data_IF_905105116302
#
_entry.id   IF_905105116302
#
_cell.length_a   1.000
_cell.length_b   1.000
_cell.length_c   1.000
_cell.angle_alpha   90.00
_cell.angle_beta   90.00
_cell.angle_gamma   90.00
#
_symmetry.space_group_name_H-M   'P 1'
#
loop_
_entity.id
_entity.type
_entity.pdbx_description
1 polymer ?
#
# COMPACT_ATOMS: atom_id res chain seq x y z
N UNK A 1 -17.93 -21.65 -17.48
CA UNK A 1 -17.69 -23.09 -18.16
C UNK A 1 -17.34 -22.15 -19.59
N UNK A 2 -16.63 -23.08 -20.53
CA UNK A 2 -16.09 -22.56 -21.64
C UNK A 2 -17.79 -23.04 -22.67
N UNK A 3 -17.39 -22.06 -23.86
CA UNK A 3 -18.35 -22.10 -24.91
C UNK A 3 -19.04 -23.31 -25.32
N UNK A 4 -18.36 -24.71 -25.41
CA UNK A 4 -18.60 -25.97 -26.02
C UNK A 4 -19.35 -26.70 -24.37
N UNK A 5 -18.99 -26.25 -23.43
CA UNK A 5 -19.77 -26.84 -22.31
C UNK A 5 -20.73 -26.13 -21.83
N UNK A 6 -21.15 -25.44 -22.33
CA UNK A 6 -22.77 -24.28 -22.39
C UNK A 6 -23.62 -25.75 -22.95
N UNK A 7 -22.87 -25.78 -24.83
CA UNK A 7 -24.10 -26.34 -25.57
C UNK A 7 -23.87 -27.75 -25.43
N UNK A 8 -22.93 -28.44 -24.15
CA UNK A 8 -23.19 -29.91 -23.87
C UNK A 8 -24.17 -30.35 -22.40
N UNK A 9 -24.21 -28.87 -21.74
CA UNK A 9 -25.25 -28.68 -20.94
C UNK A 9 -26.32 -29.06 -21.28
N UNK A 10 -26.69 -28.41 -22.34
CA UNK A 10 -27.93 -27.77 -23.19
C UNK A 10 -28.63 -29.38 -23.55
N UNK A 11 -27.83 -30.51 -23.84
CA UNK A 11 -28.29 -31.21 -24.02
C UNK A 11 -29.07 -32.42 -22.64
N UNK A 12 -28.82 -31.81 -21.47
CA UNK A 12 -29.18 -32.67 -20.06
C UNK A 12 -30.65 -31.58 -19.49
N UNK A 13 -30.36 -29.91 -19.83
CA UNK A 13 -31.17 -29.28 -19.39
C UNK A 13 -31.96 -28.87 -20.47
N UNK A 14 -33.32 -28.09 -20.09
CA UNK A 14 -33.97 -27.11 -21.15
C UNK A 14 -32.49 -25.64 -21.78
N UNK A 15 -32.28 -25.92 -23.20
CA UNK A 15 -31.51 -24.34 -23.42
C UNK A 15 -32.21 -23.16 -22.88
N UNK A 16 -33.32 -22.88 -22.49
CA UNK A 16 -33.70 -21.65 -22.53
C UNK A 16 -33.44 -21.41 -20.71
N UNK A 17 -33.09 -22.45 -19.99
CA UNK A 17 -32.73 -22.43 -18.39
C UNK A 17 -31.16 -21.98 -18.69
N UNK A 18 -30.11 -23.03 -19.37
CA UNK A 18 -28.89 -23.06 -19.68
C UNK A 18 -28.07 -21.38 -20.23
N UNK A 19 -29.03 -21.14 -21.08
CA UNK A 19 -29.29 -19.59 -21.78
C UNK A 19 -29.09 -18.51 -20.61
N UNK A 20 -30.83 -18.47 -19.90
CA UNK A 20 -30.49 -17.87 -19.16
C UNK A 20 -29.08 -17.91 -17.61
N UNK A 21 -28.62 -19.01 -17.51
CA UNK A 21 -27.19 -18.89 -16.55
C UNK A 21 -26.33 -18.40 -17.35
N UNK A 22 -26.04 -18.88 -18.72
CA UNK A 22 -25.00 -18.37 -18.72
C UNK A 22 -24.66 -17.00 -18.91
N UNK A 23 -25.79 -16.10 -19.62
CA UNK A 23 -26.48 -14.58 -19.52
C UNK A 23 -26.17 -14.35 -18.00
N UNK A 24 -26.23 -14.64 -16.84
CA UNK A 24 -25.78 -14.61 -15.90
C UNK A 24 -24.21 -14.53 -15.13
N UNK A 25 -24.25 -15.20 -15.79
CA UNK A 25 -22.27 -16.01 -15.25
C UNK A 25 -21.18 -14.77 -15.97
N UNK A 26 -21.84 -13.95 -17.77
CA UNK A 26 -21.16 -12.98 -18.72
C UNK A 26 -21.31 -11.68 -17.80
N UNK A 27 -22.71 -11.64 -17.06
CA UNK A 27 -22.81 -10.62 -15.93
C UNK A 27 -21.69 -10.05 -15.11
N UNK A 28 -20.79 -11.53 -14.04
CA UNK A 28 -20.02 -11.43 -13.53
C UNK A 28 -18.48 -11.60 -14.68
N UNK A 29 -18.22 -11.79 -15.63
CA UNK A 29 -16.90 -11.58 -16.74
C UNK A 29 -16.62 -10.52 -16.91
N UNK A 30 -17.98 -9.85 -16.96
CA UNK A 30 -18.04 -8.45 -17.34
C UNK A 30 -17.51 -7.68 -16.88
N UNK A 31 -17.83 -7.58 -14.94
CA UNK A 31 -17.44 -6.77 -13.72
C UNK A 31 -15.54 -7.03 -13.83
N UNK A 32 -15.45 -8.59 -14.06
CA UNK A 32 -14.21 -8.76 -13.90
C UNK A 32 -13.27 -8.00 -14.86
N UNK A 33 -13.54 -8.21 -16.28
CA UNK A 33 -13.10 -7.38 -17.17
C UNK A 33 -13.18 -5.79 -17.66
N UNK A 34 -14.52 -5.43 -16.38
CA UNK A 34 -14.46 -3.80 -16.66
C UNK A 34 -12.59 -3.32 -15.88
N UNK A 35 -12.70 -4.10 -14.16
CA UNK A 35 -11.51 -3.92 -13.73
C UNK A 35 -10.70 -3.98 -14.14
N UNK A 36 -10.16 -5.33 -15.12
CA UNK A 36 -9.10 -5.58 -15.64
C UNK A 36 -8.72 -4.30 -16.44
N UNK A 37 -9.12 -3.69 -17.17
CA UNK A 37 -9.21 -2.71 -17.94
C UNK A 37 -9.33 -1.49 -17.30
N UNK A 38 -9.76 -0.92 -16.64
CA UNK A 38 -10.29 0.59 -15.88
C UNK A 38 -8.98 0.40 -14.69
N UNK A 39 -8.79 -0.08 -14.30
CA UNK A 39 -8.06 -0.59 -12.93
C UNK A 39 -8.46 0.38 -11.85
N UNK A 40 -9.36 0.88 -11.78
CA UNK A 40 -10.17 1.61 -10.76
C UNK A 40 -11.08 1.12 -9.67
N UNK A 41 -11.16 1.67 -8.73
CA UNK A 41 -12.36 0.99 -7.67
C UNK A 41 -13.72 1.07 -8.58
N UNK A 42 -14.83 -0.18 -8.64
CA UNK A 42 -15.72 0.03 -8.67
C UNK A 42 -16.99 0.84 -8.10
N UNK A 43 -17.36 1.10 -8.45
CA UNK A 43 -18.26 2.67 -7.83
C UNK A 43 -19.33 1.92 -6.84
N UNK A 44 -19.76 0.55 -6.96
CA UNK A 44 -20.68 -0.08 -6.70
C UNK A 44 -19.89 -1.31 -6.34
N UNK A 45 -20.23 -1.82 -4.97
CA UNK A 45 -19.27 -3.19 -4.28
C UNK A 45 -19.41 -4.46 -4.90
N UNK A 46 -18.75 -5.34 -5.33
CA UNK A 46 -18.88 -6.87 -6.06
C UNK A 46 -19.82 -7.52 -4.86
N UNK A 47 -20.59 -8.36 -5.11
CA UNK A 47 -21.18 -9.63 -4.48
C UNK A 47 -19.99 -10.54 -3.94
N UNK A 48 -20.01 -11.03 -3.03
CA UNK A 48 -19.09 -12.26 -2.40
C UNK A 48 -18.83 -13.25 -3.60
N UNK A 49 -19.52 -13.64 -3.88
CA UNK A 49 -19.72 -15.02 -5.54
C UNK A 49 -18.77 -14.52 -6.32
N UNK A 50 -18.77 -12.95 -6.35
CA UNK A 50 -17.78 -12.52 -7.82
C UNK A 50 -16.60 -12.22 -7.00
N UNK A 51 -16.50 -11.77 -6.15
CA UNK A 51 -15.22 -11.65 -5.64
C UNK A 51 -14.24 -12.68 -5.32
N UNK A 52 -15.22 -13.81 -4.77
CA UNK A 52 -14.29 -15.25 -4.52
C UNK A 52 -14.01 -15.65 -5.93
N UNK A 53 -15.19 -15.80 -6.82
CA UNK A 53 -14.90 -16.32 -8.32
C UNK A 53 -13.45 -15.61 -8.93
N UNK A 54 -13.38 -14.35 -8.76
CA UNK A 54 -12.42 -13.94 -9.30
C UNK A 54 -10.45 -14.21 -8.15
N UNK A 55 -10.84 -14.02 -7.17
CA UNK A 55 -9.83 -14.44 -6.37
C UNK A 55 -9.23 -16.02 -6.83
N UNK A 56 -9.96 -16.73 -7.03
CA UNK A 56 -9.93 -18.45 -7.40
C UNK A 56 -9.98 -18.61 -8.81
N UNK A 57 -10.20 -17.96 -9.84
CA UNK A 57 -9.26 -17.42 -11.10
C UNK A 57 -8.56 -16.92 -11.44
N UNK A 58 -7.35 -16.21 -10.46
CA UNK A 58 -6.38 -15.62 -10.44
C UNK A 58 -5.61 -16.78 -9.19
N UNK A 59 -5.73 -17.43 -8.12
CA UNK A 59 -5.03 -18.48 -7.53
C UNK A 59 -4.71 -19.62 -8.73
N UNK A 60 -6.22 -19.88 -9.94
CA UNK A 60 -5.88 -21.11 -10.97
C UNK A 60 -4.28 -20.54 -11.83
N UNK A 61 -4.25 -19.68 -11.70
CA UNK A 61 -3.38 -19.12 -12.60
C UNK A 61 -1.70 -19.24 -11.75
N UNK A 62 -1.39 -19.95 -10.79
CA UNK A 62 -0.38 -19.74 -9.92
C UNK A 62 0.28 -21.38 -10.14
N UNK A 63 1.16 -21.84 -10.44
CA UNK A 63 1.49 -22.85 -10.61
C UNK A 63 1.63 -23.45 -9.60
N UNK A 64 1.48 -23.32 -7.86
CA UNK A 64 1.33 -24.53 -7.26
C UNK A 64 0.13 -24.81 -7.45
N UNK A 65 -0.92 -24.74 -8.02
CA UNK A 65 -2.35 -24.59 -8.35
C UNK A 65 -2.33 -25.54 -9.50
N UNK A 66 -1.36 -25.87 -10.78
CA UNK A 66 -1.59 -26.43 -11.77
C UNK A 66 -1.76 -27.96 -11.68
N UNK A 67 -2.81 -28.03 -12.75
CA UNK A 67 -2.62 -29.95 -12.81
C UNK A 67 -1.70 -30.54 -13.23
N UNK A 68 -1.19 -31.90 -12.35
CA UNK A 68 -0.10 -32.21 -13.01
C UNK A 68 1.34 -31.70 -12.69
N UNK A 69 1.57 -30.33 -12.48
CA UNK A 69 2.95 -30.03 -12.24
C UNK A 69 4.04 -30.89 -10.85
N UNK A 70 4.75 -30.76 -11.24
CA UNK A 70 5.38 -31.48 -10.55
C UNK A 70 6.91 -30.87 -9.71
N UNK A 71 6.43 -30.06 -9.09
CA UNK A 71 8.21 -28.82 -8.63
C UNK A 71 8.61 -29.54 -7.85
N UNK A 72 9.87 -29.52 -7.98
CA UNK A 72 11.41 -29.90 -7.64
C UNK A 72 11.83 -29.31 -7.13
N UNK A 73 11.89 -28.05 -6.89
CA UNK A 73 12.44 -27.15 -6.11
C UNK A 73 12.18 -26.73 -4.68
N UNK A 74 13.16 -26.21 -4.06
CA UNK A 74 12.69 -25.76 -2.86
C UNK A 74 11.49 -24.88 -2.52
N UNK A 75 11.37 -23.76 -3.46
CA UNK A 75 10.40 -23.25 -2.76
C UNK A 75 9.45 -23.32 -4.16
N UNK A 76 8.70 -24.00 -3.64
CA UNK A 76 7.45 -25.14 -4.72
C UNK A 76 6.13 -24.75 -4.16
N UNK A 77 5.71 -23.74 -3.10
CA UNK A 77 4.45 -23.55 -2.16
C UNK A 77 3.58 -24.14 -1.96
N UNK A 78 4.24 -25.43 -1.36
CA UNK A 78 3.21 -26.83 -1.32
C UNK A 78 2.45 -26.42 0.39
N UNK A 79 1.07 -26.52 0.40
CA UNK A 79 0.73 -26.52 1.53
C UNK A 79 0.40 -27.66 2.37
N UNK A 80 0.86 -27.80 3.55
CA UNK A 80 0.65 -29.10 4.37
C UNK A 80 -0.48 -29.39 4.74
N UNK A 81 -1.35 -27.67 5.11
CA UNK A 81 -2.77 -28.33 6.15
C UNK A 81 -3.53 -27.35 5.10
N UNK A 82 -4.68 -28.27 4.61
CA UNK A 82 -6.07 -27.40 3.58
C UNK A 82 -6.72 -26.26 4.48
N UNK A 83 -6.35 -26.13 5.87
CA UNK A 83 -7.34 -24.90 6.51
C UNK A 83 -6.49 -23.79 6.18
N UNK A 84 -5.07 -23.91 6.29
CA UNK A 84 -4.11 -22.93 5.68
C UNK A 84 -4.33 -22.92 4.03
N UNK A 85 -4.13 -23.48 2.80
CA UNK A 85 -4.67 -23.33 1.77
C UNK A 85 -5.77 -22.28 1.43
N UNK A 86 -6.86 -23.00 2.12
CA UNK A 86 -7.96 -22.08 1.99
C UNK A 86 -8.51 -20.88 2.23
N UNK A 87 -7.72 -20.79 3.39
CA UNK A 87 -8.31 -18.97 4.15
C UNK A 87 -7.26 -18.45 3.47
N UNK A 88 -6.46 -18.92 2.54
CA UNK A 88 -5.71 -17.60 1.76
C UNK A 88 -5.76 -17.77 0.17
N UNK A 89 -7.12 -18.41 -0.44
CA UNK A 89 -7.58 -18.95 -1.23
C UNK A 89 -6.43 -19.05 -2.37
N UNK A 90 -5.42 -20.26 -1.81
CA UNK A 90 -4.72 -21.13 -2.88
C UNK A 90 -3.39 -20.32 -3.16
N UNK A 91 -3.33 -19.29 -2.74
CA UNK A 91 -2.10 -17.93 -2.86
C UNK A 91 -1.21 -18.95 -1.77
N UNK A 92 -0.30 -18.93 -2.80
CA UNK A 92 1.29 -20.00 -1.50
C UNK A 92 2.37 -19.07 -2.12
N UNK A 93 2.27 -18.09 -3.30
CA UNK A 93 3.87 -17.89 -3.53
C UNK A 93 4.22 -16.42 -2.88
N UNK A 94 3.20 -15.97 -2.30
CA UNK A 94 3.38 -14.58 -2.36
C UNK A 94 3.81 -13.27 -3.34
N UNK A 95 3.95 -12.32 -3.05
CA UNK A 95 4.66 -11.13 -3.98
C UNK A 95 5.88 -10.81 -4.32
N UNK A 96 6.03 -10.31 -5.46
CA UNK A 96 7.55 -10.21 -5.91
C UNK A 96 8.40 -11.02 -6.09
N UNK A 97 9.60 -10.94 -6.47
CA UNK A 97 10.73 -11.63 -6.85
C UNK A 97 11.75 -11.48 -5.24
N UNK A 98 12.99 -12.16 -5.46
CA UNK A 98 14.11 -11.77 -4.25
C UNK A 98 14.75 -10.22 -4.17
N UNK A 99 14.35 -9.91 -5.30
CA UNK A 99 15.33 -8.54 -5.34
C UNK A 99 14.67 -7.46 -5.38
N UNK A 100 13.07 -7.64 -5.85
CA UNK A 100 11.98 -6.39 -6.24
C UNK A 100 10.45 -6.75 -6.13
N UNK A 101 9.97 -5.99 -4.80
CA UNK A 101 8.08 -6.57 -4.78
C UNK A 101 7.64 -6.36 -5.98
N UNK A 102 7.91 -5.49 -6.91
CA UNK A 102 6.94 -5.01 -7.52
C UNK A 102 7.08 -5.60 -9.01
N UNK A 103 7.97 -6.72 -9.35
CA UNK A 103 8.41 -7.53 -10.32
C UNK A 103 7.49 -8.77 -10.13
N UNK A 104 7.05 -9.70 -11.30
CA UNK A 104 6.09 -10.43 -11.78
C UNK A 104 7.08 -11.84 -11.48
N UNK A 105 6.71 -12.47 -10.96
CA UNK A 105 7.02 -13.79 -10.28
C UNK A 105 6.24 -15.05 -11.27
N UNK A 106 7.64 -15.52 -12.38
CA UNK A 106 7.13 -16.59 -13.27
C UNK A 106 6.20 -17.68 -12.84
N UNK A 107 6.33 -18.25 -11.26
CA UNK A 107 5.77 -19.41 -10.70
C UNK A 107 4.36 -18.85 -10.45
N UNK A 108 4.00 -17.13 -10.39
CA UNK A 108 2.99 -17.09 -9.61
C UNK A 108 1.80 -15.88 -10.20
N UNK A 109 1.62 -16.34 -11.50
CA UNK A 109 1.20 -15.21 -13.06
C UNK A 109 0.19 -14.53 -11.70
N UNK A 110 -0.77 -15.26 -11.27
CA UNK A 110 -1.86 -14.83 -10.75
C UNK A 110 -1.35 -14.06 -9.45
N UNK A 111 -0.95 -14.12 -8.48
CA UNK A 111 -0.48 -13.49 -7.28
C UNK A 111 0.19 -12.60 -7.88
N UNK A 112 0.80 -12.37 -8.96
CA UNK A 112 1.09 -11.00 -9.49
C UNK A 112 0.32 -10.08 -9.63
N UNK A 113 -1.04 -11.11 -11.03
CA UNK A 113 -1.47 -9.86 -11.49
C UNK A 113 -2.67 -9.44 -9.92
N UNK A 114 -2.37 -10.11 -8.85
CA UNK A 114 -3.52 -9.54 -8.14
C UNK A 114 -3.15 -8.80 -7.02
N UNK A 115 -1.65 -8.53 -6.93
CA UNK A 115 -0.45 -7.56 -6.50
C UNK A 115 -0.78 -6.10 -7.12
N UNK A 116 -0.52 -6.46 -8.47
CA UNK A 116 -0.52 -5.07 -9.62
C UNK A 116 -1.91 -4.59 -9.63
N UNK A 117 -3.01 -5.13 -9.69
CA UNK A 117 -4.24 -4.80 -9.58
C UNK A 117 -4.62 -4.03 -8.45
N UNK A 118 -4.44 -4.47 -7.07
CA UNK A 118 -4.18 -3.80 -5.86
C UNK A 118 -3.62 -2.60 -5.45
N UNK A 119 -2.37 -2.62 -5.85
CA UNK A 119 -1.80 -1.53 -6.10
C UNK A 119 -2.21 0.00 -6.71
N UNK A 120 -2.94 -0.76 -7.76
CA UNK A 120 -3.75 0.70 -8.81
C UNK A 120 -4.99 0.94 -7.99
N UNK A 121 -5.85 -0.18 -7.44
CA UNK A 121 -7.01 0.08 -6.48
C UNK A 121 -6.69 0.96 -5.65
N UNK A 122 -5.33 0.75 -4.88
CA UNK A 122 -4.90 1.71 -3.96
C UNK A 122 -4.38 3.16 -4.29
N UNK A 123 -4.32 3.19 -5.35
CA UNK A 123 -3.27 4.55 -6.45
C UNK A 123 -5.22 5.78 -6.75
N UNK A 124 -5.76 4.75 -6.99
CA UNK A 124 -7.48 5.14 -7.42
C UNK A 124 -8.10 5.77 -6.33
N UNK A 125 -8.06 5.21 -4.87
CA UNK A 125 -8.62 5.43 -3.61
C UNK A 125 -7.35 6.42 -3.41
N UNK A 126 -6.35 7.12 -3.07
CA UNK A 126 -5.37 7.66 -2.70
C UNK A 126 -6.07 9.06 -3.79
N UNK A 127 -6.22 9.07 -5.02
CA UNK A 127 -6.79 9.88 -5.53
C UNK A 127 -8.26 10.54 -5.44
N UNK A 128 -8.88 9.51 -4.72
CA UNK A 128 -10.28 9.82 -4.03
C UNK A 128 -10.21 10.19 -2.99
N UNK A 129 -9.78 10.00 -2.33
CA UNK A 129 -9.52 10.68 -1.29
C UNK A 129 -8.39 12.12 -1.48
N UNK A 130 -7.90 12.84 -2.10
CA UNK A 130 -7.97 14.14 -2.14
C UNK A 130 -5.95 14.57 -3.03
N UNK A 131 -5.63 13.62 -2.97
CA UNK A 131 -4.10 13.38 -3.80
C UNK A 131 -4.33 13.43 -5.33
N UNK A 132 -4.27 14.89 -6.09
CA UNK A 132 -4.77 14.56 -7.82
C UNK A 132 -3.26 14.79 -8.39
N UNK A 133 -2.72 14.79 -7.67
CA UNK A 133 -1.03 14.92 -8.06
C UNK A 133 -0.49 13.83 -8.63
N UNK A 134 0.38 13.45 -9.86
CA UNK A 134 1.11 12.19 -9.56
C UNK A 134 1.63 11.99 -8.29
N UNK A 135 1.09 10.87 -7.89
CA UNK A 135 1.74 10.02 -7.09
C UNK A 135 2.00 8.76 -7.20
N UNK A 136 2.97 7.78 -7.09
CA UNK A 136 3.22 6.48 -7.38
C UNK A 136 2.90 6.19 -5.79
N UNK A 137 2.29 4.83 -5.50
CA UNK A 137 1.99 3.89 -4.86
C UNK A 137 2.43 2.46 -4.51
N UNK A 138 2.46 2.19 -3.36
CA UNK A 138 3.05 0.59 -3.31
C UNK A 138 2.35 -0.16 -1.57
N UNK A 139 1.56 -1.15 -2.06
CA UNK A 139 1.24 -1.63 -0.73
C UNK A 139 2.39 -2.60 -0.60
N UNK A 140 2.79 -2.54 1.15
CA UNK A 140 3.94 -3.24 1.60
C UNK A 140 3.50 -4.60 2.95
N UNK A 141 3.67 -5.73 2.57
CA UNK A 141 2.97 -6.59 3.63
C UNK A 141 3.44 -6.25 5.07
N UNK A 142 3.82 -4.74 6.00
CA UNK A 142 4.35 -4.78 6.88
C UNK A 142 3.19 -3.03 7.23
N UNK A 143 3.65 -3.40 8.65
CA UNK A 143 3.33 -2.04 9.76
C UNK A 143 3.67 -0.98 9.26
N UNK A 144 3.13 -0.24 9.79
CA UNK A 144 3.68 1.83 9.46
C UNK A 144 4.77 1.91 9.48
N UNK A 145 5.25 1.60 11.19
CA UNK A 145 6.22 1.80 11.74
C UNK A 145 7.45 0.80 10.71
N UNK A 146 7.19 -0.07 10.59
CA UNK A 146 8.15 -0.79 9.43
C UNK A 146 8.23 -0.34 7.82
N UNK A 147 6.75 0.00 7.28
CA UNK A 147 7.09 1.05 6.07
C UNK A 147 7.98 2.65 6.49
N UNK A 148 7.54 3.27 7.36
CA UNK A 148 9.02 4.06 7.97
C UNK A 148 10.16 3.49 7.79
N UNK A 149 10.83 2.76 8.51
CA UNK A 149 11.77 1.94 8.49
C UNK A 149 12.29 1.95 7.16
N UNK A 150 11.76 1.36 5.79
CA UNK A 150 11.47 0.72 4.47
C UNK A 150 12.27 2.07 3.89
N UNK A 151 11.19 3.12 3.93
CA UNK A 151 11.50 4.75 3.36
C UNK A 151 12.94 4.98 4.08
N UNK A 152 12.80 5.46 4.89
CA UNK A 152 14.46 5.99 5.80
C UNK A 152 15.39 5.05 5.42
N UNK A 153 15.37 3.64 5.10
CA UNK A 153 16.30 2.92 4.65
C UNK A 153 16.87 3.33 2.93
N UNK A 154 15.84 3.48 2.57
CA UNK A 154 15.87 3.67 0.78
C UNK A 154 15.98 5.11 0.75
N UNK A 155 15.86 6.13 1.15
CA UNK A 155 16.73 7.80 1.68
C UNK A 155 18.17 7.40 2.22
N UNK A 156 18.77 6.17 2.83
CA UNK A 156 19.62 6.47 3.13
C UNK A 156 20.62 5.64 2.29
N UNK A 157 20.61 5.19 0.68
CA UNK A 157 20.92 4.84 0.30
C UNK A 157 21.65 5.60 -0.86
N UNK A 158 20.83 6.72 -0.80
CA UNK A 158 20.46 8.10 -1.19
C UNK A 158 22.15 9.24 -0.61
N UNK A 159 21.52 9.03 1.13
CA UNK A 159 22.20 9.89 1.78
C UNK A 159 23.16 9.02 3.04
N UNK A 160 24.27 8.33 2.78
CA UNK A 160 25.01 7.27 3.10
C UNK A 160 25.40 8.08 4.73
N UNK A 161 25.66 8.90 4.75
CA UNK A 161 26.48 9.77 5.76
C UNK A 161 25.13 10.24 6.68
N UNK A 162 24.05 10.23 6.33
CA UNK A 162 23.00 10.52 7.21
C UNK A 162 22.85 9.74 8.50
N UNK A 163 22.99 10.07 10.06
CA UNK A 163 22.74 9.99 10.89
C UNK A 163 21.53 10.41 11.58
N UNK A 164 20.92 11.54 11.29
CA UNK A 164 19.69 12.06 12.48
C UNK A 164 18.28 12.06 11.77
N UNK A 165 17.51 11.84 12.37
CA UNK A 165 16.13 12.35 11.94
C UNK A 165 15.29 13.18 12.68
N UNK A 166 14.93 14.38 11.97
CA UNK A 166 14.37 15.43 12.99
C UNK A 166 12.95 14.95 12.94
N UNK A 167 12.30 15.09 14.20
CA UNK A 167 10.92 14.99 14.05
C UNK A 167 10.23 15.37 15.23
N UNK A 168 8.42 16.02 14.52
CA UNK A 168 7.80 16.31 15.09
C UNK A 168 7.08 15.48 16.69
N UNK A 169 7.74 15.85 17.58
CA UNK A 169 7.01 14.67 18.99
C UNK A 169 5.43 14.38 18.48
N UNK A 170 5.41 13.26 18.63
CA UNK A 170 4.01 12.64 18.97
C UNK A 170 4.01 11.12 19.93
N UNK A 171 3.55 10.66 20.97
CA UNK A 171 4.24 9.70 21.86
C UNK A 171 3.07 8.60 21.47
N UNK A 172 3.72 8.05 20.16
CA UNK A 172 3.57 7.17 19.78
C UNK A 172 4.83 6.22 19.53
N UNK A 173 4.66 4.39 20.02
CA UNK A 173 6.52 4.24 20.41
C UNK A 173 6.73 3.34 18.79
N UNK A 174 5.28 3.39 18.07
CA UNK A 174 5.94 2.78 16.89
C UNK A 174 6.78 3.62 16.28
N UNK A 175 6.02 4.88 15.96
CA UNK A 175 6.67 5.56 14.90
C UNK A 175 8.13 6.11 15.31
N UNK A 176 8.06 6.38 16.58
CA UNK A 176 9.61 6.48 17.00
C UNK A 176 10.63 5.42 17.30
N UNK A 177 10.19 4.39 17.29
CA UNK A 177 10.60 3.27 17.55
C UNK A 177 11.45 3.15 15.58
N UNK A 178 10.47 3.23 15.05
CA UNK A 178 11.00 3.03 13.46
C UNK A 178 12.79 3.96 13.27
N UNK A 179 12.22 5.00 13.71
CA UNK A 179 13.66 5.78 13.63
C UNK A 179 15.37 4.78 14.15
N UNK A 180 14.75 4.22 15.31
CA UNK A 180 15.77 3.51 15.99
C UNK A 180 15.88 2.00 15.17
N UNK A 181 14.93 1.47 15.02
CA UNK A 181 15.25 0.47 13.87
C UNK A 181 15.72 0.68 12.70
N UNK A 182 15.43 1.84 12.20
CA UNK A 182 16.14 1.76 10.63
C UNK A 182 17.95 2.21 11.06
N UNK A 183 18.03 2.59 12.23
CA UNK A 183 19.67 2.76 13.04
C UNK A 183 19.71 4.11 12.82
N UNK A 184 18.43 5.05 13.56
CA UNK A 184 19.04 6.43 13.17
C UNK A 184 19.04 7.29 14.44
N UNK A 185 19.80 8.27 14.85
CA UNK A 185 19.19 9.22 16.17
C UNK A 185 18.06 10.34 16.02
N UNK A 186 17.54 9.68 16.51
CA UNK A 186 16.13 11.27 16.51
C UNK A 186 16.32 12.27 17.60
N UNK A 187 15.99 13.14 16.51
CA UNK A 187 15.95 14.68 17.33
C UNK A 187 14.68 15.14 17.84
N UNK A 188 14.49 15.03 18.50
CA UNK A 188 13.07 15.72 19.21
C UNK A 188 12.48 16.82 19.31
N UNK A 189 11.59 17.48 18.35
CA UNK A 189 11.15 18.94 18.86
C UNK A 189 10.02 18.66 19.43
N UNK A 190 9.82 19.20 20.32
CA UNK A 190 8.90 19.44 20.88
C UNK A 190 7.80 20.26 20.34
N UNK A 191 6.32 20.26 20.33
CA UNK A 191 5.11 21.00 19.96
C UNK A 191 5.14 22.07 20.83
N UNK A 192 4.55 23.00 20.35
CA UNK A 192 3.85 24.65 20.97
C UNK A 192 2.50 24.61 21.43
N UNK A 193 2.61 24.81 22.67
CA UNK A 193 0.81 24.79 23.24
C UNK A 193 0.30 25.98 22.50
N UNK A 194 -1.07 26.24 21.79
CA UNK A 194 -1.38 26.97 20.90
C UNK A 194 -3.11 26.47 21.66
N UNK A 195 -3.42 27.60 22.38
CA UNK A 195 -4.98 27.42 23.22
C UNK A 195 -4.84 25.86 23.85
N UNK A 196 -5.66 25.32 23.20
CA UNK A 196 -6.09 23.60 23.66
C UNK A 196 -5.12 22.90 23.07
N UNK A 197 -4.72 23.10 21.97
CA UNK A 197 -4.00 22.34 20.82
C UNK A 197 -2.14 22.44 21.12
N UNK A 198 -1.79 21.27 21.13
CA UNK A 198 -0.06 20.99 20.71
C UNK A 198 0.08 20.84 19.19
N UNK A 199 0.74 21.89 19.06
CA UNK A 199 0.91 22.12 17.46
C UNK A 199 2.18 22.34 17.08
N UNK A 200 2.90 22.32 15.90
CA UNK A 200 4.47 22.35 15.28
C UNK A 200 5.06 23.08 15.76
N UNK A 201 6.06 22.95 16.11
CA UNK A 201 7.02 24.36 16.49
C UNK A 201 8.13 24.46 15.41
N UNK A 202 7.66 25.20 14.31
CA UNK A 202 8.15 25.41 13.00
C UNK A 202 9.61 26.38 13.36
N UNK A 203 9.75 26.99 14.31
CA UNK A 203 11.09 27.87 14.37
C UNK A 203 12.20 27.24 15.12
N UNK A 204 11.57 26.22 16.48
CA UNK A 204 12.83 24.91 16.88
C UNK A 204 13.43 23.81 15.81
N UNK A 205 12.03 23.74 14.69
CA UNK A 205 12.78 22.93 13.60
C UNK A 205 13.25 23.45 12.66
N UNK A 206 13.24 24.48 12.24
CA UNK A 206 14.43 25.65 11.34
C UNK A 206 15.83 25.78 12.07
N UNK A 207 15.93 26.11 13.44
CA UNK A 207 16.65 26.10 14.23
C UNK A 207 17.59 24.64 13.95
N UNK A 208 17.19 23.52 14.43
CA UNK A 208 17.78 22.49 14.69
C UNK A 208 17.96 22.36 13.26
N UNK A 209 17.61 22.46 11.94
CA UNK A 209 17.98 22.42 10.39
C UNK A 209 18.98 23.01 10.55
N UNK A 210 19.47 23.87 11.03
CA UNK A 210 20.38 24.93 11.14
C UNK A 210 21.65 24.58 11.76
N UNK A 211 21.55 24.17 12.46
CA UNK A 211 22.43 23.51 13.67
C UNK A 211 23.16 22.43 13.33
N UNK A 212 22.66 21.59 12.51
CA UNK A 212 23.49 20.53 12.07
C UNK A 212 23.61 20.41 10.30
N UNK A 213 24.89 19.54 10.32
CA UNK A 213 25.66 20.00 8.94
C UNK A 213 24.22 19.04 8.13
N UNK A 214 24.13 19.56 7.12
CA UNK A 214 22.94 18.69 6.02
C UNK A 214 23.06 17.66 5.89
N UNK A 215 24.60 17.12 5.19
CA UNK A 215 24.49 15.81 4.80
C UNK A 215 24.43 14.49 6.38
N UNK A 216 24.57 15.10 7.23
CA UNK A 216 24.04 14.27 9.04
C UNK A 216 22.74 14.34 9.12
N UNK A 217 21.51 14.92 8.00
CA UNK A 217 19.79 14.96 8.60
C UNK A 217 19.42 14.24 7.28
N UNK A 218 19.26 12.79 7.69
CA UNK A 218 18.30 11.99 6.79
C UNK A 218 16.51 12.54 6.33
N UNK A 219 16.20 12.77 6.87
CA UNK A 219 15.01 13.61 6.79
C UNK A 219 14.15 14.64 7.71
N UNK A 220 13.12 15.13 7.66
CA UNK A 220 12.39 15.61 8.76
C UNK A 220 10.98 14.66 9.09
N UNK A 221 10.79 14.41 9.49
CA UNK A 221 9.64 13.27 9.75
C UNK A 221 8.09 14.18 10.45
N UNK A 222 7.72 14.01 9.76
CA UNK A 222 6.06 14.55 10.97
C UNK A 222 4.83 13.11 10.49
N UNK A 223 3.78 13.89 11.48
CA UNK A 223 2.66 13.21 11.67
C UNK A 223 1.49 14.20 11.24
N UNK A 224 0.38 13.74 10.71
CA UNK A 224 -0.93 13.83 10.12
C UNK A 224 -1.88 13.33 11.45
N UNK A 225 -2.09 12.22 11.37
CA UNK A 225 -3.52 11.94 12.12
C UNK A 225 -2.86 11.35 13.33
N UNK A 226 -3.42 12.03 14.54
CA UNK A 226 -2.94 11.90 16.22
C UNK A 226 -3.30 12.12 16.90
N UNK A 227 -3.50 11.30 18.07
CA UNK A 227 -4.40 11.84 19.13
C UNK A 227 -4.55 13.39 19.50
N UNK A 228 -5.65 13.55 19.86
CA UNK A 228 -5.87 14.85 20.64
C UNK A 228 -5.28 14.78 22.51
N UNK A 229 -4.57 15.94 22.61
CA UNK A 229 -4.80 17.42 21.97
C UNK A 229 -3.58 17.95 21.37
N UNK A 230 -2.84 16.84 20.35
CA UNK A 230 -2.15 16.99 19.46
C UNK A 230 -2.90 17.51 18.12
N UNK A 231 -2.64 18.23 17.61
CA UNK A 231 -2.89 18.74 15.98
C UNK A 231 -1.78 18.09 15.12
N UNK A 232 -2.81 17.69 13.58
CA UNK A 232 -1.71 17.40 12.59
C UNK A 232 -0.73 18.46 12.38
N UNK A 233 0.61 17.70 12.01
CA UNK A 233 1.85 18.78 11.74
C UNK A 233 1.31 19.55 10.82
N UNK A 234 1.75 20.94 10.53
CA UNK A 234 1.59 21.82 9.80
C UNK A 234 2.91 21.37 8.20
N UNK A 235 1.91 20.38 7.87
CA UNK A 235 2.61 19.89 6.76
C UNK A 235 3.25 20.92 5.71
N UNK A 236 2.39 21.44 4.97
CA UNK A 236 2.95 22.65 4.14
C UNK A 236 3.92 23.82 4.68
N UNK A 237 4.28 24.22 5.86
CA UNK A 237 5.30 24.81 6.59
C UNK A 237 6.90 24.05 6.86
N UNK A 238 6.58 22.43 7.06
CA UNK A 238 7.34 21.47 7.00
C UNK A 238 7.86 21.43 5.83
N UNK A 239 7.39 21.20 4.56
CA UNK A 239 7.77 21.27 3.65
C UNK A 239 8.38 22.08 3.14
N UNK A 240 7.69 23.51 3.39
CA UNK A 240 8.16 24.46 2.72
C UNK A 240 9.98 24.46 3.49
N UNK A 241 10.28 24.22 4.84
CA UNK A 241 11.44 24.23 4.96
C UNK A 241 12.41 22.87 4.59
N UNK A 242 11.87 22.28 3.98
CA UNK A 242 12.52 21.09 3.58
C UNK A 242 13.22 21.23 2.45
N UNK A 243 12.36 21.78 1.47
CA UNK A 243 12.46 22.32 0.14
C UNK A 243 13.62 23.15 0.25
N UNK A 244 13.57 24.41 1.16
CA UNK A 244 14.31 25.22 1.46
C UNK A 244 15.78 25.16 1.89
N UNK A 245 15.85 23.77 2.57
CA UNK A 245 17.21 23.46 3.01
C UNK A 245 17.51 21.82 2.59
N UNK A 246 17.11 21.13 1.69
CA UNK A 246 17.17 20.58 0.47
C UNK A 246 17.05 19.32 1.27
N UNK A 247 16.24 18.96 2.68
CA UNK A 247 15.99 17.59 3.59
C UNK A 247 14.79 16.91 3.02
N UNK A 248 14.78 15.88 2.58
CA UNK A 248 13.55 15.02 2.53
C UNK A 248 12.63 15.09 4.02
N UNK A 249 11.42 14.99 3.19
CA UNK A 249 10.31 15.14 4.01
C UNK A 249 9.31 13.58 3.77
N UNK A 250 9.42 13.15 5.43
CA UNK A 250 8.75 12.13 5.46
C UNK A 250 7.48 12.23 6.23
N UNK A 251 6.42 11.73 5.64
CA UNK A 251 5.02 11.88 6.31
C UNK A 251 4.72 10.43 7.16
N UNK A 252 4.79 10.77 8.33
CA UNK A 252 3.37 9.62 9.05
C UNK A 252 2.10 9.94 9.12
N UNK A 253 1.37 9.21 7.93
CA UNK A 253 0.14 9.50 7.36
C UNK A 253 -0.50 7.95 7.89
N UNK A 254 -0.62 7.50 9.04
CA UNK A 254 -0.49 6.27 9.75
C UNK A 254 -2.37 6.19 9.85
N UNK A 255 -2.95 6.68 9.89
CA UNK A 255 -4.70 6.95 9.64
C UNK A 255 -5.34 7.97 9.31
N UNK A 256 -4.38 8.86 8.68
CA UNK A 256 -5.08 10.11 7.61
C UNK A 256 -5.45 9.74 6.19
N UNK A 257 -5.20 8.66 5.80
CA UNK A 257 -6.03 8.52 4.46
C UNK A 257 -7.63 8.48 4.40
N UNK A 258 -8.20 7.96 5.30
CA UNK A 258 -9.66 8.58 5.72
C UNK A 258 -9.66 10.04 5.42
N UNK A 259 -8.75 10.79 6.31
CA UNK A 259 -9.52 12.74 6.12
C UNK A 259 -9.02 13.10 4.91
N UNK A 260 -9.84 13.12 4.20
CA UNK A 260 -10.18 14.64 2.53
C UNK A 260 -9.30 15.60 3.20
N UNK A 261 -9.53 16.11 4.18
CA UNK A 261 -8.83 17.19 5.01
C UNK A 261 -7.44 17.47 4.90
N UNK A 262 -6.98 16.17 5.65
CA UNK A 262 -5.41 15.88 5.94
C UNK A 262 -4.84 15.72 4.57
N UNK A 263 -5.42 14.59 3.25
CA UNK A 263 -4.73 14.39 2.42
C UNK A 263 -4.66 15.74 1.51
N UNK A 264 -5.73 16.62 1.49
CA UNK A 264 -5.70 18.07 0.62
C UNK A 264 -4.57 18.89 1.55
N UNK A 265 -3.85 18.62 2.81
CA UNK A 265 -2.94 19.54 3.27
C UNK A 265 -1.52 18.76 2.59
N UNK A 266 -1.47 17.16 2.41
CA UNK A 266 -0.03 16.61 1.73
C UNK A 266 -0.12 16.61 0.41
N UNK A 267 -1.41 17.05 -0.01
CA UNK A 267 -1.24 17.55 -1.62
C UNK A 267 -0.79 18.84 -1.49
N UNK A 268 -1.17 19.98 -0.69
CA UNK A 268 -1.07 20.86 -0.98
C UNK A 268 1.09 21.11 -0.69
N UNK A 269 1.54 20.48 0.00
CA UNK A 269 3.10 20.37 0.29
C UNK A 269 3.87 19.63 -0.52
N UNK A 270 3.24 19.25 -1.59
CA UNK A 270 3.64 18.80 -3.30
C UNK A 270 4.37 20.17 -3.82
N UNK A 271 3.26 21.09 -3.80
CA UNK A 271 3.73 22.30 -4.90
C UNK A 271 5.39 23.44 -4.20
#
# INVERSE_FOLDING_TARGET
>A
MNAEAWCLAAKFVPESYIKQSENACKTRENVIRQLLQHKTLPDIGWDDITIETFLFELSGMDSNNFRGNSGTGEREARFASELVRRRHYYFGHGIGRSGDLTESQPKAAGSSLMYKLTNCLFHDLIKFMGISARCECLVVPVATGMALVLSMLSIRGVLPNAKYVIWSRIDQKSCFKSILSAGFIPIVIDTIKVGDQLQTNLNLLEEKIKELPRDSVLCVMSTTACFAPRACDDIEGIALLCNKYDIPHLINNAYGLQSKVIMKRIQKAQK
#
